data_IF_839410927060
#
_entry.id   IF_839410927060
#
_cell.length_a   1.000
_cell.length_b   1.000
_cell.length_c   1.000
_cell.angle_alpha   90.00
_cell.angle_beta   90.00
_cell.angle_gamma   90.00
#
_symmetry.space_group_name_H-M   'P 1'
#
loop_
_entity.id
_entity.type
_entity.pdbx_description
1 polymer ?
#
# COMPACT_ATOMS: atom_id res chain seq x y z
N UNK A 1 -9.50 -10.63 26.48
CA UNK A 1 -8.83 -10.87 25.08
C UNK A 1 -7.83 -9.87 25.44
N UNK A 2 -6.31 -9.62 24.82
CA UNK A 2 -5.52 -8.61 24.94
C UNK A 2 -5.21 -7.93 23.40
N UNK A 3 -5.09 -7.29 22.74
CA UNK A 3 -4.80 -7.19 21.37
C UNK A 3 -3.63 -6.11 21.06
N UNK A 4 -2.91 -5.95 20.51
CA UNK A 4 -1.93 -5.37 19.57
C UNK A 4 -1.98 -5.05 18.23
N UNK A 5 -1.83 -3.79 17.81
CA UNK A 5 -1.96 -3.56 16.53
C UNK A 5 -0.98 -2.67 15.44
N UNK A 6 -0.18 -3.06 15.35
CA UNK A 6 1.14 -2.78 14.60
C UNK A 6 1.10 -2.37 12.76
N UNK A 7 2.03 -1.81 12.18
CA UNK A 7 2.17 -1.42 10.91
C UNK A 7 2.59 -2.57 10.62
N UNK A 8 2.79 -3.21 9.01
CA UNK A 8 3.14 -4.87 8.79
C UNK A 8 4.75 -4.28 8.50
N UNK A 9 5.01 -3.49 7.60
CA UNK A 9 6.37 -3.25 7.29
C UNK A 9 7.67 -2.73 8.43
N UNK A 10 7.36 -2.52 9.49
CA UNK A 10 8.32 -2.04 10.75
C UNK A 10 7.66 -2.29 12.43
N UNK A 11 6.49 -3.01 12.21
CA UNK A 11 6.46 -3.26 13.10
C UNK A 11 6.22 -2.34 14.75
N UNK A 12 5.76 -1.38 13.85
CA UNK A 12 5.31 0.15 14.76
C UNK A 12 4.01 0.58 15.17
N UNK A 13 3.67 1.56 15.52
CA UNK A 13 1.94 2.36 15.59
C UNK A 13 2.19 3.59 14.56
N UNK A 14 2.97 3.28 13.58
CA UNK A 14 2.95 4.52 12.46
C UNK A 14 2.93 3.67 10.90
N UNK A 15 2.25 4.17 10.06
CA UNK A 15 2.69 3.40 8.56
C UNK A 15 1.99 4.60 7.50
N UNK A 16 2.71 4.29 6.57
CA UNK A 16 3.36 5.54 5.54
C UNK A 16 1.84 5.52 4.76
N UNK A 17 0.76 6.49 4.49
CA UNK A 17 -0.16 6.36 3.80
C UNK A 17 -0.30 6.67 2.35
N UNK A 18 0.14 4.67 1.63
CA UNK A 18 0.43 4.92 0.41
C UNK A 18 -0.61 4.13 -0.76
N UNK A 19 -0.60 3.68 -1.72
CA UNK A 19 -1.59 3.28 -2.23
C UNK A 19 -2.07 1.84 -1.78
N UNK A 20 -0.89 1.08 -0.89
CA UNK A 20 -1.69 -0.56 -0.25
C UNK A 20 -1.12 -0.59 0.66
N UNK A 21 -1.41 -0.05 2.19
CA UNK A 21 -1.41 -0.12 3.55
C UNK A 21 -1.19 -1.47 4.08
N UNK A 22 -0.48 -2.05 4.46
CA UNK A 22 -1.10 -2.96 5.54
C UNK A 22 -0.60 -3.37 7.01
N UNK A 23 -1.69 -3.59 7.76
CA UNK A 23 -1.95 -3.35 9.51
C UNK A 23 -2.20 -4.97 9.67
N UNK A 24 -1.94 -5.30 10.96
CA UNK A 24 -1.30 -6.35 11.27
C UNK A 24 -2.37 -5.99 12.80
N UNK A 25 -3.80 -6.83 13.04
CA UNK A 25 -4.08 -6.96 14.53
C UNK A 25 -3.63 -8.44 15.22
N UNK A 26 -3.65 -8.36 16.19
CA UNK A 26 -2.72 -9.27 16.64
C UNK A 26 -3.58 -10.05 18.58
N UNK A 27 -4.34 -11.08 18.30
CA UNK A 27 -4.96 -11.05 19.35
C UNK A 27 -4.47 -12.18 20.79
N UNK A 28 -4.30 -11.99 21.70
CA UNK A 28 -4.18 -13.09 22.57
C UNK A 28 -4.93 -13.43 23.41
N UNK A 29 -5.66 -14.97 23.57
CA UNK A 29 -6.64 -15.13 23.65
C UNK A 29 -6.41 -16.57 24.84
N UNK A 30 -7.13 -16.19 25.95
CA UNK A 30 -7.22 -17.17 27.33
C UNK A 30 -8.52 -17.60 27.00
N UNK A 31 -8.59 -19.31 27.41
CA UNK A 31 -10.28 -19.96 27.48
C UNK A 31 -10.69 -20.43 26.04
N UNK A 32 -10.67 -20.15 25.16
CA UNK A 32 -11.09 -21.00 24.37
C UNK A 32 -10.54 -22.64 24.22
N UNK A 33 -11.99 -23.43 24.23
CA UNK A 33 -11.82 -25.14 23.49
C UNK A 33 -11.19 -25.62 22.80
N UNK A 34 -9.90 -26.80 22.94
CA UNK A 34 -9.42 -27.04 21.88
C UNK A 34 -10.03 -27.64 20.65
N UNK A 35 -9.77 -27.67 19.53
CA UNK A 35 -10.31 -28.41 18.57
C UNK A 35 -11.88 -28.09 17.73
N UNK A 36 -11.86 -26.81 18.54
CA UNK A 36 -12.93 -25.90 17.97
C UNK A 36 -12.60 -25.12 17.17
N UNK A 37 -13.29 -24.62 16.04
CA UNK A 37 -12.97 -23.68 14.93
C UNK A 37 -14.03 -22.47 15.73
N UNK A 38 -13.10 -21.28 15.74
CA UNK A 38 -13.07 -19.92 15.90
C UNK A 38 -13.30 -19.04 15.00
N UNK A 39 -13.99 -17.67 14.70
CA UNK A 39 -13.82 -16.91 13.62
C UNK A 39 -13.35 -15.47 14.33
N UNK A 40 -12.30 -15.00 14.12
CA UNK A 40 -11.76 -13.83 14.83
C UNK A 40 -12.08 -13.01 13.44
N UNK A 41 -12.79 -11.32 13.84
CA UNK A 41 -13.55 -10.02 13.06
C UNK A 41 -12.70 -9.20 13.63
N UNK A 42 -11.94 -8.86 12.36
CA UNK A 42 -11.50 -7.05 12.91
C UNK A 42 -11.99 -5.89 11.59
N UNK A 43 -12.13 -5.07 12.29
CA UNK A 43 -12.75 -3.77 11.79
C UNK A 43 -11.73 -2.40 12.08
N UNK A 44 -11.45 -1.69 11.00
CA UNK A 44 -10.61 -0.38 11.34
C UNK A 44 -11.78 0.82 11.16
N UNK A 45 -11.10 1.74 12.22
CA UNK A 45 -11.96 2.42 12.63
C UNK A 45 -11.67 3.53 12.63
N UNK A 46 -12.20 4.47 12.40
CA UNK A 46 -11.25 5.99 12.43
C UNK A 46 -11.15 6.30 13.83
N UNK A 47 -10.31 6.46 14.39
CA UNK A 47 -10.37 7.25 16.27
C UNK A 47 -11.29 8.05 16.16
N UNK A 48 -11.05 9.39 15.29
CA UNK A 48 -12.02 10.75 15.22
C UNK A 48 -13.26 10.83 15.14
N UNK A 49 -13.50 10.33 14.51
CA UNK A 49 -15.28 9.98 13.69
C UNK A 49 -15.75 8.66 14.79
N UNK A 50 -15.20 7.65 14.88
CA UNK A 50 -15.77 6.90 15.35
C UNK A 50 -16.29 5.66 14.27
N UNK A 51 -16.55 6.17 12.98
CA UNK A 51 -16.89 5.46 11.71
C UNK A 51 -15.73 4.17 11.05
N UNK A 52 -16.53 2.90 11.18
CA UNK A 52 -15.15 1.99 9.85
C UNK A 52 -15.12 2.56 9.02
N UNK A 53 -13.74 2.71 8.86
CA UNK A 53 -12.61 3.26 7.72
C UNK A 53 -12.94 2.31 6.53
N UNK A 54 -13.36 3.19 5.44
CA UNK A 54 -14.04 2.76 3.84
C UNK A 54 -12.70 3.12 3.12
N UNK A 55 -12.64 1.69 1.91
CA UNK A 55 -11.22 1.84 1.02
C UNK A 55 -12.49 1.10 -0.14
N UNK A 56 -12.40 1.70 -1.58
CA UNK A 56 -12.94 1.40 -2.75
C UNK A 56 -14.89 1.07 -2.10
N UNK A 57 -14.74 2.17 -1.29
CA UNK A 57 -16.27 2.09 -1.03
C UNK A 57 -17.01 1.18 0.28
N UNK A 58 -15.97 -0.07 0.31
CA UNK A 58 -16.43 -1.15 1.44
C UNK A 58 -16.00 -0.29 2.73
N UNK A 59 -16.21 -1.15 3.48
CA UNK A 59 -15.62 -1.06 5.05
C UNK A 59 -14.34 -2.00 5.22
N UNK A 60 -13.40 -1.68 5.68
CA UNK A 60 -11.92 -2.43 6.42
C UNK A 60 -12.52 -3.39 6.95
N UNK A 61 -12.65 -4.65 6.95
CA UNK A 61 -13.09 -5.73 8.05
C UNK A 61 -12.05 -6.67 7.00
N UNK A 62 -11.64 -7.73 8.24
CA UNK A 62 -11.07 -8.90 7.61
C UNK A 62 -11.65 -9.60 8.39
N UNK A 63 -11.70 -11.34 8.41
CA UNK A 63 -12.12 -12.01 9.21
C UNK A 63 -11.42 -13.48 8.77
N UNK A 64 -10.31 -14.02 9.72
CA UNK A 64 -10.33 -15.39 10.12
C UNK A 64 -10.92 -16.54 10.91
N UNK A 65 -10.90 -17.46 10.46
CA UNK A 65 -11.15 -18.72 10.66
C UNK A 65 -10.06 -19.65 11.29
N UNK A 66 -10.25 -19.78 12.28
CA UNK A 66 -9.09 -20.84 12.84
C UNK A 66 -9.21 -21.69 13.74
N UNK A 67 -8.99 -22.85 14.16
CA UNK A 67 -8.75 -23.91 14.79
C UNK A 67 -7.54 -23.97 15.88
N UNK A 68 -7.93 -23.76 17.26
CA UNK A 68 -6.94 -23.79 18.20
C UNK A 68 -6.46 -25.03 18.89
N UNK A 69 -5.21 -25.88 18.89
CA UNK A 69 -5.33 -27.02 20.34
C UNK A 69 -5.00 -26.43 21.74
N UNK A 70 -4.69 -25.62 22.07
CA UNK A 70 -4.16 -24.93 22.95
C UNK A 70 -5.51 -24.14 23.31
N UNK A 71 -5.80 -23.77 24.75
CA UNK A 71 -6.71 -22.87 25.47
C UNK A 71 -6.10 -21.45 25.66
N UNK A 72 -4.98 -21.21 25.43
CA UNK A 72 -3.96 -19.85 25.16
C UNK A 72 -3.16 -19.89 23.83
N UNK A 73 -3.14 -18.74 23.25
CA UNK A 73 -2.25 -18.67 22.03
C UNK A 73 -2.65 -16.75 21.69
N UNK A 74 -1.82 -17.21 20.53
CA UNK A 74 -2.19 -16.00 19.45
C UNK A 74 -2.63 -15.96 18.24
N UNK A 75 -3.27 -15.68 17.73
CA UNK A 75 -4.35 -15.46 16.37
C UNK A 75 -4.38 -13.89 15.94
N UNK A 76 -3.62 -13.85 14.59
CA UNK A 76 -3.73 -12.30 13.20
C UNK A 76 -4.95 -12.43 12.77
N UNK A 77 -5.20 -11.13 12.78
CA UNK A 77 -6.19 -10.52 11.72
C UNK A 77 -5.61 -9.17 10.97
N UNK A 78 -5.10 -9.50 9.64
CA UNK A 78 -4.38 -8.68 8.73
C UNK A 78 -5.40 -7.81 7.23
N UNK A 79 -5.42 -6.69 7.59
CA UNK A 79 -5.85 -5.56 6.84
C UNK A 79 -4.92 -4.95 5.76
N UNK A 80 -5.67 -4.75 4.34
CA UNK A 80 -5.04 -4.35 3.62
C UNK A 80 -5.84 -3.07 2.65
N UNK A 81 -5.35 -2.12 2.51
CA UNK A 81 -5.75 -1.53 1.70
C UNK A 81 -5.64 0.18 1.26
N UNK A 82 -6.10 0.68 0.64
CA UNK A 82 -5.31 2.12 -0.13
C UNK A 82 -5.44 2.70 1.12
N UNK A 83 -4.52 3.64 1.46
CA UNK A 83 -4.18 4.43 2.74
C UNK A 83 -3.80 5.80 2.20
N UNK A 84 -4.01 6.67 0.97
CA UNK A 84 -3.67 7.80 0.49
C UNK A 84 -4.70 8.90 0.84
N UNK A 85 -5.83 8.70 0.69
CA UNK A 85 -6.96 9.10 1.39
C UNK A 85 -7.09 9.73 2.96
N UNK A 86 -6.21 8.77 3.39
CA UNK A 86 -6.01 8.67 5.07
C UNK A 86 -5.28 9.11 5.77
N UNK A 87 -4.21 9.67 4.96
CA UNK A 87 -2.97 10.42 5.57
C UNK A 87 -3.45 11.57 6.10
N UNK A 88 -2.39 11.31 7.60
CA UNK A 88 -2.68 11.99 9.44
C UNK A 88 -3.76 11.38 9.82
N UNK A 89 -4.83 10.70 9.65
CA UNK A 89 -5.78 9.81 10.88
C UNK A 89 -5.07 9.01 11.50
N UNK A 90 -5.74 8.73 12.50
CA UNK A 90 -5.23 7.66 13.84
C UNK A 90 -6.55 6.49 13.27
N UNK A 91 -6.07 5.17 12.95
CA UNK A 91 -7.21 3.91 12.64
C UNK A 91 -6.68 3.33 13.83
N UNK A 92 -7.75 2.47 14.40
CA UNK A 92 -8.42 1.56 15.42
C UNK A 92 -8.49 0.70 15.06
N UNK A 93 -7.84 -0.76 15.75
CA UNK A 93 -8.82 -1.95 15.36
C UNK A 93 -9.30 -2.53 16.25
N UNK A 94 -10.72 -2.64 15.65
CA UNK A 94 -11.78 -3.29 16.99
C UNK A 94 -12.02 -4.98 16.40
N UNK A 95 -11.82 -5.95 17.38
CA UNK A 95 -11.94 -7.18 17.38
C UNK A 95 -12.74 -7.78 17.55
N UNK A 96 -13.41 -8.68 17.41
CA UNK A 96 -14.62 -9.86 17.52
C UNK A 96 -14.03 -11.06 17.18
N UNK A 97 -14.52 -11.52 18.35
CA UNK A 97 -14.17 -13.26 18.47
C UNK A 97 -15.20 -14.00 18.81
N UNK A 98 -15.81 -15.08 17.96
CA UNK A 98 -16.93 -15.99 18.01
C UNK A 98 -17.08 -17.21 17.92
N UNK A 99 -17.67 -18.37 18.55
CA UNK A 99 -17.75 -19.42 18.09
C UNK A 99 -18.90 -19.71 17.88
N UNK A 100 -18.76 -20.50 16.95
CA UNK A 100 -20.25 -20.95 16.16
C UNK A 100 -21.55 -20.04 15.42
N UNK A 101 -21.12 -18.60 15.30
CA UNK A 101 -21.61 -17.84 14.68
C UNK A 101 -21.98 -16.61 16.50
N UNK A 102 -21.98 -16.79 17.38
CA UNK A 102 -22.11 -16.36 18.65
C UNK A 102 -20.72 -15.65 19.37
N UNK A 103 -20.62 -14.50 19.23
CA UNK A 103 -19.60 -13.66 19.76
C UNK A 103 -19.25 -14.05 21.42
N UNK A 104 -17.77 -14.53 21.34
CA UNK A 104 -17.53 -14.76 22.85
C UNK A 104 -16.64 -14.10 23.33
N UNK A 105 -15.75 -12.96 23.09
CA UNK A 105 -15.28 -11.65 23.26
C UNK A 105 -15.05 -10.60 22.04
N UNK A 106 -15.66 -9.21 23.02
CA UNK A 106 -14.88 -8.42 21.94
C UNK A 106 -13.67 -7.54 22.52
N UNK A 107 -13.15 -6.79 21.74
CA UNK A 107 -12.34 -5.36 21.79
C UNK A 107 -12.55 -3.87 20.75
N UNK A 108 -13.19 -3.13 21.59
CA UNK A 108 -13.91 -2.39 20.73
C UNK A 108 -13.81 -0.74 21.77
N UNK A 109 -12.34 -0.34 21.74
CA UNK A 109 -12.07 0.54 22.41
C UNK A 109 -11.40 1.91 21.21
N UNK A 110 -12.02 2.94 21.15
CA UNK A 110 -11.79 4.31 20.36
C UNK A 110 -10.26 4.80 20.53
N UNK A 111 -10.37 4.79 21.95
CA UNK A 111 -9.42 5.67 22.62
C UNK A 111 -7.81 4.59 22.89
N UNK A 112 -7.68 3.14 22.63
CA UNK A 112 -7.07 2.13 22.89
C UNK A 112 -5.71 2.87 22.10
N UNK A 113 -4.31 3.03 22.87
CA UNK A 113 -3.13 3.65 22.11
C UNK A 113 -2.44 2.02 21.62
N UNK A 114 -2.81 0.98 22.09
CA UNK A 114 -2.16 -0.28 21.42
C UNK A 114 -2.89 -0.84 20.44
N UNK A 115 -3.97 0.00 20.27
CA UNK A 115 -4.49 -0.67 18.88
C UNK A 115 -4.39 0.47 17.81
N UNK A 116 -3.92 1.50 18.08
CA UNK A 116 -4.11 2.92 17.00
C UNK A 116 -2.87 3.00 16.42
N UNK A 117 -2.88 3.30 14.93
CA UNK A 117 -1.79 2.84 14.26
C UNK A 117 -1.80 4.75 13.26
N UNK A 118 -0.92 5.51 13.26
CA UNK A 118 -1.30 6.21 12.89
C UNK A 118 -0.70 6.52 11.46
N UNK A 119 -1.62 7.30 10.67
CA UNK A 119 -1.02 7.15 9.13
C UNK A 119 -0.04 8.42 8.69
N UNK A 120 0.93 8.09 8.20
CA UNK A 120 2.10 9.50 7.95
C UNK A 120 1.94 9.47 6.59
N UNK A 121 1.89 11.16 6.07
CA UNK A 121 1.81 10.86 4.89
C UNK A 121 3.39 10.42 4.12
N UNK A 122 3.39 10.08 2.86
CA UNK A 122 5.08 9.72 2.35
C UNK A 122 5.66 10.63 2.38
N UNK A 123 7.03 10.51 2.79
CA UNK A 123 7.93 11.22 2.27
C UNK A 123 8.28 12.27 1.14
N UNK A 124 7.75 13.08 0.74
CA UNK A 124 8.12 13.98 -0.21
C UNK A 124 9.89 13.79 -0.63
N UNK A 125 10.05 13.40 -2.34
CA UNK A 125 11.09 13.62 -2.47
C UNK A 125 11.34 15.46 -2.07
N UNK A 126 12.05 15.49 -1.43
CA UNK A 126 12.61 17.04 -1.66
C UNK A 126 13.03 17.31 -3.23
N UNK A 127 11.53 18.18 -3.72
CA UNK A 127 12.10 18.61 -5.22
C UNK A 127 13.85 19.45 -5.02
N UNK A 128 14.86 19.38 -5.49
CA UNK A 128 16.03 19.97 -5.42
C UNK A 128 16.15 21.28 -5.58
N UNK A 129 16.00 22.14 -4.41
CA UNK A 129 15.92 23.50 -4.54
C UNK A 129 16.82 24.08 -5.82
N UNK A 130 16.61 25.30 -6.56
CA UNK A 130 17.36 25.38 -7.53
C UNK A 130 18.01 26.48 -6.66
N UNK A 131 19.58 26.24 -5.97
CA UNK A 131 19.68 27.58 -5.07
C UNK A 131 21.13 26.86 -4.31
N UNK A 132 21.36 25.83 -4.04
CA UNK A 132 22.68 25.23 -3.37
C UNK A 132 23.44 24.95 -4.56
N UNK A 133 24.91 25.76 -4.36
CA UNK A 133 25.93 25.70 -5.23
C UNK A 133 26.01 24.04 -5.40
N UNK A 134 26.56 24.32 -6.55
CA UNK A 134 27.11 22.24 -6.98
C UNK A 134 28.49 22.26 -6.06
N UNK A 135 28.75 21.21 -5.91
CA UNK A 135 30.18 20.50 -5.26
C UNK A 135 31.20 20.63 -6.64
N UNK A 136 31.64 21.54 -7.57
CA UNK A 136 32.46 21.26 -8.70
C UNK A 136 33.79 20.13 -8.02
N UNK A 137 33.34 18.93 -8.74
CA UNK A 137 34.36 18.19 -8.77
C UNK A 137 34.86 17.96 -10.47
N UNK A 138 36.30 18.28 -10.67
CA UNK A 138 37.06 17.57 -11.73
C UNK A 138 37.08 18.67 -13.14
N UNK A 139 37.66 18.92 -13.75
CA UNK A 139 39.06 18.91 -13.38
C UNK A 139 40.18 20.08 -14.73
N UNK A 140 41.04 20.75 -13.66
CA UNK A 140 41.67 21.65 -14.23
C UNK A 140 42.77 21.21 -14.61
N UNK A 141 42.62 20.80 -15.93
CA UNK A 141 43.53 20.43 -16.57
C UNK A 141 44.48 21.72 -17.45
N UNK A 142 45.76 22.71 -17.18
CA UNK A 142 45.84 23.36 -18.16
C UNK A 142 46.04 23.33 -19.52
N UNK A 143 44.86 23.60 -20.41
CA UNK A 143 44.80 23.84 -21.81
C UNK A 143 45.87 25.06 -22.24
N UNK A 144 47.13 24.74 -22.17
CA UNK A 144 47.75 25.21 -23.02
C UNK A 144 48.62 24.76 -23.87
N UNK A 145 48.29 24.91 -25.27
CA UNK A 145 48.37 24.51 -26.57
C UNK A 145 48.06 23.04 -27.50
N UNK A 146 47.33 23.16 -27.86
CA UNK A 146 47.41 22.92 -29.57
C UNK A 146 46.52 23.56 -30.48
N UNK A 147 46.49 24.21 -31.11
CA UNK A 147 45.77 24.85 -32.36
C UNK A 147 46.17 24.12 -33.50
N UNK A 148 45.39 22.97 -34.47
CA UNK A 148 45.81 22.83 -35.73
C UNK A 148 44.42 22.53 -36.07
N UNK A 149 43.97 23.25 -37.08
CA UNK A 149 43.49 23.66 -38.46
C UNK A 149 42.39 22.10 -38.97
N UNK A 150 41.57 23.20 -40.08
CA UNK A 150 40.23 22.52 -40.66
C UNK A 150 40.64 21.23 -41.96
N UNK A 151 39.81 20.66 -42.19
CA UNK A 151 39.43 20.41 -43.63
C UNK A 151 38.01 20.00 -43.98
N UNK A 152 37.83 20.53 -44.85
CA UNK A 152 36.02 20.06 -44.78
C UNK A 152 36.66 18.61 -45.95
N UNK A 153 34.78 18.07 -46.10
CA UNK A 153 34.64 17.20 -47.00
C UNK A 153 33.26 16.49 -47.16
N UNK A 154 32.57 17.35 -47.82
CA UNK A 154 31.11 17.24 -48.80
C UNK A 154 31.07 15.95 -49.09
N UNK A 155 29.95 15.14 -49.13
CA UNK A 155 29.04 14.95 -50.19
C UNK A 155 28.06 13.49 -49.88
N UNK A 156 26.62 14.02 -50.73
CA UNK A 156 25.43 13.07 -50.00
C UNK A 156 25.61 11.88 -51.22
N UNK A 157 24.40 11.36 -50.33
CA UNK A 157 23.32 10.45 -51.27
C UNK A 157 22.43 10.21 -50.47
N UNK A 158 21.01 10.05 -51.39
CA UNK A 158 19.67 10.42 -50.92
C UNK A 158 19.33 9.08 -51.40
N UNK A 159 17.94 8.05 -50.75
CA UNK A 159 16.79 7.58 -51.46
C UNK A 159 17.10 5.78 -50.27
N UNK A 160 16.12 5.55 -50.13
CA UNK A 160 14.34 5.77 -50.37
C UNK A 160 13.61 4.60 -49.66
N UNK A 161 12.61 4.93 -49.18
CA UNK A 161 11.31 4.30 -48.87
C UNK A 161 11.51 2.94 -49.16
N UNK A 162 10.39 2.49 -47.64
CA UNK A 162 9.40 1.15 -47.60
C UNK A 162 8.58 1.05 -46.95
N UNK A 163 7.52 1.78 -46.80
CA UNK A 163 6.41 1.87 -45.59
C UNK A 163 5.28 0.43 -46.53
N UNK A 164 5.25 -0.54 -45.57
CA UNK A 164 4.72 -1.73 -45.59
C UNK A 164 2.46 -1.48 -45.55
N UNK A 165 1.89 -1.23 -46.34
CA UNK A 165 0.65 -1.08 -45.77
C UNK A 165 0.08 -1.95 -45.41
N UNK A 166 -0.82 -2.58 -44.59
CA UNK A 166 -1.44 -3.97 -44.69
C UNK A 166 -3.05 -3.31 -43.99
N UNK A 167 -3.75 -3.39 -44.72
CA UNK A 167 -5.15 -2.98 -45.11
C UNK A 167 -6.15 -4.27 -45.09
N UNK A 168 -6.83 -4.50 -44.12
CA UNK A 168 -7.33 -5.64 -43.40
C UNK A 168 -9.10 -5.10 -43.32
N UNK A 169 -9.90 -4.97 -43.86
CA UNK A 169 -11.25 -4.29 -43.40
C UNK A 169 -12.06 -5.26 -43.48
N UNK A 170 -12.92 -5.58 -42.51
CA UNK A 170 -14.46 -6.28 -42.85
C UNK A 170 -15.22 -5.72 -41.34
N UNK A 171 -16.02 -4.74 -41.69
CA UNK A 171 -17.54 -4.87 -41.00
C UNK A 171 -18.00 -5.45 -42.16
N UNK A 172 -19.78 -5.93 -42.22
CA UNK A 172 -20.90 -5.76 -40.90
C UNK A 172 -21.37 -7.24 -40.61
N UNK A 173 -22.32 -7.57 -40.32
CA UNK A 173 -24.11 -7.40 -39.54
C UNK A 173 -24.28 -7.67 -38.47
N UNK A 174 -25.33 -7.03 -37.95
CA UNK A 174 -25.96 -6.86 -36.93
C UNK A 174 -27.21 -8.17 -37.31
N UNK A 175 -28.03 -9.27 -36.54
CA UNK A 175 -29.13 -9.64 -36.49
C UNK A 175 -30.17 -8.50 -36.29
N UNK A 176 -31.41 -8.16 -36.76
CA UNK A 176 -32.53 -8.13 -36.96
C UNK A 176 -33.78 -8.53 -37.80
N UNK A 177 -34.38 -9.63 -37.48
CA UNK A 177 -35.83 -10.19 -37.95
C UNK A 177 -36.90 -9.16 -39.00
N UNK A 178 -37.35 -10.63 -39.84
CA UNK A 178 -38.81 -9.54 -40.40
C UNK A 178 -39.07 -10.20 -42.18
#
# INVERSE_FOLDING_TARGET
MQTETIDADDGDHEAVADDSVTIVGTVSYTGPTPGKEYTLTGTLVDRETGEPVRSDGKAVTSTVAFVTDTANGTQEVTFTFGGMELAGNALVAFESFALGGQEAAAHAGVNDEGQTVRLVPPETPEAPTPGSKLPQTGDELPIAGICVLAAEGCAASVIGIARSIGTGHREEDEGEEA
#
